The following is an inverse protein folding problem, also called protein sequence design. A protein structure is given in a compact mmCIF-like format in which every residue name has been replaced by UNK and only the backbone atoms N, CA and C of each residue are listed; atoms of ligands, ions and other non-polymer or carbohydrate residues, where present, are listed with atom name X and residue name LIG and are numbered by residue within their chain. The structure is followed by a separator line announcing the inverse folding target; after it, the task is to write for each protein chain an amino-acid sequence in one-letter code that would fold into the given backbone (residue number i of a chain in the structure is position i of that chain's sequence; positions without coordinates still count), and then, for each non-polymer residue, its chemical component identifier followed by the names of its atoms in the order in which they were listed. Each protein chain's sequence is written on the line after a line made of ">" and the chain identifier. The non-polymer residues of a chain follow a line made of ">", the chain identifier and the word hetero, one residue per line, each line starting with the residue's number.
data_IF_128181204604
#
_entry.id   IF_128181204604
#
_cell.length_a   1.000
_cell.length_b   1.000
_cell.length_c   1.000
_cell.angle_alpha   90.00
_cell.angle_beta   90.00
_cell.angle_gamma   90.00
#
_symmetry.space_group_name_H-M   'P 1'
#
loop_
_entity.id
_entity.type
_entity.pdbx_description
1 polymer ?
#
# COMPACT_ATOMS: atom_id res chain seq x y z
N UNK A 1 -14.89 -7.73 16.52
CA UNK A 1 -13.98 -7.56 15.25
C UNK A 1 -14.58 -6.64 14.79
N UNK A 2 -15.82 -6.00 14.17
CA UNK A 2 -16.41 -5.32 13.31
C UNK A 2 -16.01 -4.04 13.67
N UNK A 3 -16.57 -3.86 15.06
CA UNK A 3 -16.24 -2.82 16.60
C UNK A 3 -15.22 -2.15 16.05
N UNK A 4 -13.77 -3.03 16.17
CA UNK A 4 -12.89 -2.50 16.84
C UNK A 4 -11.79 -1.90 14.80
N UNK A 5 -12.52 -2.27 13.81
CA UNK A 5 -12.31 -2.13 12.76
C UNK A 5 -13.47 -0.72 12.58
N UNK A 6 -14.58 -0.31 12.93
CA UNK A 6 -15.50 0.89 12.57
C UNK A 6 -14.64 2.02 13.56
N UNK A 7 -14.18 1.70 14.90
CA UNK A 7 -13.31 2.85 15.53
C UNK A 7 -12.14 3.12 14.58
N UNK A 8 -11.21 2.10 14.39
CA UNK A 8 -9.95 2.72 13.64
C UNK A 8 -10.60 3.67 12.10
N UNK A 9 -11.45 2.91 11.96
CA UNK A 9 -11.74 4.06 10.52
C UNK A 9 -12.36 5.12 10.92
N UNK A 10 -12.90 5.29 11.50
CA UNK A 10 -13.81 6.92 12.40
C UNK A 10 -11.97 7.76 12.80
N UNK A 11 -10.98 7.14 12.89
CA UNK A 11 -9.32 8.21 13.03
C UNK A 11 -9.28 8.69 11.78
N UNK A 12 -9.58 7.97 11.00
CA UNK A 12 -9.20 8.85 8.96
C UNK A 12 -10.08 9.84 8.88
N UNK A 13 -9.59 11.03 8.58
CA UNK A 13 -10.50 12.03 8.81
C UNK A 13 -10.64 12.01 6.59
N UNK A 14 -11.80 12.42 6.88
CA UNK A 14 -12.75 12.33 5.55
C UNK A 14 -12.03 13.39 4.53
N UNK A 15 -11.33 13.00 3.36
CA UNK A 15 -11.14 14.20 2.54
C UNK A 15 -12.00 14.65 0.97
N UNK A 16 -13.35 14.09 1.53
CA UNK A 16 -14.96 14.74 0.71
C UNK A 16 -14.45 14.21 -0.46
N UNK A 17 -14.29 12.89 -0.83
CA UNK A 17 -14.12 12.31 -2.19
C UNK A 17 -15.08 12.62 -3.42
N UNK A 18 -14.12 12.75 -4.43
CA UNK A 18 -15.54 13.38 -5.51
C UNK A 18 -15.43 11.61 -6.69
N UNK A 19 -14.58 10.79 -5.78
CA UNK A 19 -15.00 9.46 -6.67
C UNK A 19 -13.96 9.27 -8.18
N UNK A 20 -13.02 10.10 -8.18
CA UNK A 20 -12.15 9.91 -9.45
C UNK A 20 -10.97 9.25 -9.47
N UNK A 21 -10.84 8.37 -8.37
CA UNK A 21 -9.43 7.78 -8.49
C UNK A 21 -9.90 6.88 -8.89
N UNK A 22 -10.60 6.27 -9.74
CA UNK A 22 -10.56 5.10 -10.36
C UNK A 22 -9.10 4.79 -11.37
N UNK A 23 -8.52 5.50 -11.67
CA UNK A 23 -6.86 5.02 -12.39
C UNK A 23 -6.00 5.01 -11.81
N UNK A 24 -6.04 5.16 -10.07
CA UNK A 24 -5.05 4.95 -9.35
C UNK A 24 -5.52 3.62 -8.38
N UNK A 25 -6.80 2.81 -8.48
CA UNK A 25 -6.75 1.41 -8.33
C UNK A 25 -6.15 0.34 -8.53
N UNK A 26 -5.55 -0.20 -7.83
CA UNK A 26 -4.48 -1.51 -8.00
C UNK A 26 -4.86 -2.93 -6.77
N UNK A 27 -3.79 -3.46 -7.07
CA UNK A 27 -4.16 -4.90 -5.99
C UNK A 27 -3.52 -4.44 -4.39
N UNK A 28 -4.93 -4.87 -3.89
CA UNK A 28 -4.88 -4.03 -2.16
C UNK A 28 -4.41 -5.07 -0.91
N UNK A 29 -3.58 -4.30 -0.31
CA UNK A 29 -3.84 -5.64 1.17
C UNK A 29 -4.84 -5.04 1.84
N UNK A 30 -5.79 -6.15 2.69
CA UNK A 30 -6.60 -5.64 3.69
C UNK A 30 -6.47 -6.62 4.64
N UNK A 31 -6.76 -6.43 5.93
CA UNK A 31 -7.46 -7.60 6.80
C UNK A 31 -8.31 -8.34 6.42
N UNK A 32 -7.87 -10.11 6.61
CA UNK A 32 -9.23 -11.00 6.41
C UNK A 32 -10.29 -11.09 6.73
N UNK A 33 -10.94 -9.89 7.70
CA UNK A 33 -12.09 -9.41 8.25
C UNK A 33 -12.67 -8.22 6.80
N UNK A 34 -11.92 -7.50 7.10
CA UNK A 34 -12.23 -6.55 5.49
C UNK A 34 -12.35 -7.19 4.36
N UNK A 35 -11.81 -8.42 4.02
CA UNK A 35 -12.00 -8.83 2.29
C UNK A 35 -13.38 -9.97 2.85
N UNK A 36 -13.84 -10.13 3.85
CA UNK A 36 -14.89 -11.06 4.49
C UNK A 36 -16.30 -9.73 3.65
N UNK A 37 -16.06 -8.94 4.28
CA UNK A 37 -17.01 -8.10 4.77
C UNK A 37 -17.45 -7.55 3.06
N UNK A 38 -16.44 -6.98 2.02
CA UNK A 38 -16.44 -6.81 0.86
C UNK A 38 -17.05 -8.16 0.15
N UNK A 39 -16.70 -9.13 0.57
CA UNK A 39 -17.51 -10.98 -0.15
C UNK A 39 -19.08 -10.66 0.35
N UNK A 40 -19.02 -10.06 1.28
CA UNK A 40 -20.62 -10.44 1.66
C UNK A 40 -21.07 -9.50 1.26
N UNK A 41 -20.54 -8.34 0.40
CA UNK A 41 -21.73 -7.38 -0.59
C UNK A 41 -21.19 -8.02 -2.13
N UNK A 42 -20.93 -9.26 -1.90
CA UNK A 42 -20.92 -9.79 -3.77
C UNK A 42 -20.04 -9.50 -4.64
N UNK A 43 -18.94 -8.70 -3.73
CA UNK A 43 -17.61 -8.37 -4.24
C UNK A 43 -16.68 -9.10 -4.17
N UNK A 44 -15.87 -9.60 -5.10
CA UNK A 44 -15.08 -10.86 -4.89
C UNK A 44 -13.43 -9.98 -5.45
N UNK A 45 -12.62 -9.15 -4.35
CA UNK A 45 -11.08 -8.45 -4.89
C UNK A 45 -10.54 -9.74 -4.15
N UNK A 46 -9.32 -9.59 -5.92
CA UNK A 46 -8.19 -10.94 -5.08
C UNK A 46 -7.94 -10.16 -3.85
N UNK A 47 -6.64 -11.60 -3.32
CA UNK A 47 -5.25 -11.42 -2.35
C UNK A 47 -4.52 -10.67 -2.84
N UNK A 48 -3.71 -9.85 -2.30
CA UNK A 48 -2.95 -8.64 -2.78
C UNK A 48 -2.01 -9.70 -3.46
N UNK A 49 -1.36 -10.40 -3.20
CA UNK A 49 -0.21 -11.19 -3.73
C UNK A 49 -0.74 -11.63 -5.20
N UNK A 50 -1.83 -12.06 -5.37
CA UNK A 50 -2.75 -12.71 -6.57
C UNK A 50 -2.98 -11.49 -7.47
N UNK A 51 -3.23 -10.89 -7.10
CA UNK A 51 -3.73 -8.87 -8.01
C UNK A 51 -2.09 -8.45 -8.64
N UNK A 52 -1.23 -8.78 -7.56
CA UNK A 52 -0.28 -8.40 -7.81
C UNK A 52 0.84 -9.30 -8.90
N UNK A 53 0.18 -10.86 -8.75
CA UNK A 53 0.98 -11.44 -9.72
C UNK A 53 0.43 -11.41 -10.99
N UNK A 54 -0.89 -10.71 -11.00
CA UNK A 54 -1.64 -10.66 -12.63
C UNK A 54 -1.16 -9.26 -13.05
N UNK A 55 -0.79 -8.05 -12.23
CA UNK A 55 -0.45 -7.05 -12.91
C UNK A 55 1.04 -6.91 -13.44
N UNK A 56 1.68 -7.89 -12.70
CA UNK A 56 3.31 -7.92 -13.22
C UNK A 56 3.10 -8.80 -14.54
N UNK A 57 2.32 -10.22 -14.67
CA UNK A 57 2.20 -10.68 -16.09
C UNK A 57 1.29 -10.12 -16.96
N UNK A 58 0.63 -8.85 -16.90
CA UNK A 58 -0.11 -8.63 -17.94
C UNK A 58 -0.04 -6.69 -17.97
N UNK A 59 0.47 -6.68 -17.24
CA UNK A 59 0.88 -5.09 -17.25
C UNK A 59 -0.84 -4.54 -17.01
N UNK A 60 -1.68 -4.83 -16.52
CA UNK A 60 -3.08 -4.49 -16.19
C UNK A 60 -3.44 -5.10 -14.89
N UNK A 61 -4.05 -4.00 -14.19
CA UNK A 61 -5.09 -4.52 -13.10
C UNK A 61 -6.48 -3.40 -13.20
N UNK A 62 -7.24 -4.37 -13.08
CA UNK A 62 -8.67 -3.48 -12.65
C UNK A 62 -9.33 -3.92 -11.75
N UNK A 63 -9.39 -3.16 -10.38
CA UNK A 63 -10.03 -3.61 -9.22
C UNK A 63 -11.79 -4.12 -9.44
N UNK A 64 -12.16 -5.35 -9.00
CA UNK A 64 -13.07 -6.13 -9.62
C UNK A 64 -14.23 -5.02 -8.67
N UNK A 65 -14.09 -4.40 -7.70
CA UNK A 65 -15.05 -3.24 -6.99
C UNK A 65 -15.46 -1.95 -7.76
N UNK A 66 -14.82 -1.83 -8.34
CA UNK A 66 -14.81 -0.67 -9.70
C UNK A 66 -15.92 -1.29 -10.81
N UNK A 67 -17.00 -0.19 -10.81
CA UNK A 67 -18.36 -0.47 -11.34
C UNK A 67 -18.47 1.13 -11.92
N UNK A 68 -18.79 1.30 -13.51
CA UNK A 68 -19.25 2.65 -14.29
C UNK A 68 -18.14 4.07 -13.37
N UNK A 69 -16.82 3.37 -13.19
CA UNK A 69 -15.67 4.57 -13.01
C UNK A 69 -15.85 4.66 -11.38
N UNK A 70 -16.85 4.00 -10.59
CA UNK A 70 -16.86 4.16 -9.38
C UNK A 70 -16.98 3.31 -8.43
N UNK A 71 -16.48 3.29 -7.04
CA UNK A 71 -16.07 2.06 -5.83
C UNK A 71 -17.13 1.75 -5.57
N UNK A 72 -17.68 0.78 -5.63
CA UNK A 72 -19.28 0.26 -5.67
C UNK A 72 -19.51 -0.60 -3.75
N UNK A 73 -17.95 -0.59 -3.17
CA UNK A 73 -18.04 -0.75 -1.83
C UNK A 73 -17.16 0.86 -1.15
N UNK A 74 -17.77 1.48 -1.56
CA UNK A 74 -17.01 2.80 -0.80
C UNK A 74 -17.20 2.85 0.62
N UNK A 75 -17.93 2.56 0.95
CA UNK A 75 -18.69 2.54 2.24
C UNK A 75 -17.97 1.45 3.35
N UNK A 76 -17.42 0.30 2.99
CA UNK A 76 -16.79 -0.78 3.38
C UNK A 76 -15.82 -0.59 3.05
N UNK A 77 -14.74 0.04 2.90
CA UNK A 77 -13.64 0.09 2.27
C UNK A 77 -12.63 -0.20 2.96
N UNK A 78 -11.34 -0.98 2.53
CA UNK A 78 -10.79 -1.36 3.79
C UNK A 78 -9.35 0.10 4.38
N UNK A 79 -8.92 -0.36 5.12
CA UNK A 79 -8.42 0.44 6.29
C UNK A 79 -6.98 1.62 5.10
N UNK A 80 -6.17 0.50 4.51
CA UNK A 80 -5.46 0.90 3.81
C UNK A 80 -6.36 2.29 2.67
N UNK A 81 -7.22 1.76 1.66
CA UNK A 81 -7.98 2.72 1.09
C UNK A 81 -8.78 4.42 1.52
N UNK A 82 -9.16 4.06 2.98
CA UNK A 82 -9.44 4.90 3.65
C UNK A 82 -8.03 6.12 3.69
N UNK A 83 -7.12 5.60 3.53
CA UNK A 83 -5.66 6.27 4.28
C UNK A 83 -5.10 7.60 3.24
N UNK A 84 -5.94 6.66 2.12
CA UNK A 84 -6.13 7.34 0.16
C UNK A 84 -6.67 8.74 0.36
N UNK A 85 -5.87 9.85 0.18
CA UNK A 85 -6.57 10.91 0.03
C UNK A 85 -6.24 11.68 2.16
N UNK A 86 -5.87 11.04 2.55
CA UNK A 86 -6.03 11.03 4.04
C UNK A 86 -5.03 11.51 5.13
N UNK A 87 -3.52 11.24 3.89
CA UNK A 87 -2.59 11.02 4.66
C UNK A 87 -1.34 12.06 4.06
N UNK A 88 -0.07 12.11 4.53
CA UNK A 88 0.77 13.40 3.88
C UNK A 88 1.68 12.48 2.95
N UNK A 89 1.72 11.26 2.66
CA UNK A 89 2.66 10.79 1.46
C UNK A 89 1.40 9.66 0.56
N UNK A 90 0.16 9.93 0.89
CA UNK A 90 -1.07 9.56 0.05
C UNK A 90 -1.74 11.05 -0.01
N UNK A 91 -1.38 11.71 -0.60
CA UNK A 91 -2.35 12.77 -0.90
C UNK A 91 -3.71 12.78 -2.03
N UNK A 92 -4.82 13.27 -1.84
CA UNK A 92 -5.43 13.04 -3.06
C UNK A 92 -5.11 13.27 -5.02
N UNK A 93 -4.74 13.11 -5.80
CA UNK A 93 -4.19 13.83 -7.08
C UNK A 93 -5.05 14.65 -7.63
N UNK A 94 -6.41 14.72 -6.98
CA UNK A 94 -7.83 15.36 -7.70
C UNK A 94 -8.10 16.72 -5.94
N UNK A 95 -7.54 16.86 -5.98
CA UNK A 95 -7.50 17.91 -4.72
C UNK A 95 -8.43 17.65 -3.58
N UNK A 96 -8.65 16.38 -3.29
CA UNK A 96 -10.09 16.44 -1.75
C UNK A 96 -8.89 15.99 -0.83
N UNK A 97 -9.05 16.88 0.10
CA UNK A 97 -8.71 17.28 0.73
C UNK A 97 -9.23 17.23 2.47
N UNK A 98 -9.06 16.81 3.38
CA UNK A 98 -9.61 16.49 4.83
C UNK A 98 -10.10 18.41 5.54
N UNK A 99 -10.95 18.61 6.29
CA UNK A 99 -10.95 19.87 6.78
C UNK A 99 -9.97 20.04 7.94
N UNK A 100 -9.55 18.74 8.24
CA UNK A 100 -8.74 18.73 9.42
C UNK A 100 -7.26 18.85 9.15
N UNK A 101 -7.32 19.12 7.70
CA UNK A 101 -5.95 18.65 7.03
C UNK A 101 -5.19 17.08 6.89
N UNK A 102 -4.21 16.91 6.46
CA UNK A 102 -3.84 15.42 6.13
C UNK A 102 -3.15 15.03 7.73
N UNK A 103 -3.48 13.30 7.67
CA UNK A 103 -2.88 12.75 9.03
C UNK A 103 -1.01 12.63 8.53
N UNK A 104 -0.75 12.94 9.32
CA UNK A 104 0.99 12.21 9.43
C UNK A 104 1.26 10.88 9.52
N UNK A 105 2.48 10.81 8.08
CA UNK A 105 2.57 9.51 7.90
C UNK A 105 2.75 8.51 8.66
N UNK A 106 2.94 8.65 10.20
CA UNK A 106 3.33 7.97 11.00
C UNK A 106 2.05 7.32 12.00
N UNK A 107 1.00 8.36 11.62
CA UNK A 107 -0.10 8.28 12.13
C UNK A 107 -0.79 7.14 10.75
N UNK A 108 -1.02 7.13 10.21
CA UNK A 108 -1.18 6.94 9.09
C UNK A 108 -0.82 5.34 9.14
N UNK A 109 0.46 5.00 9.15
CA UNK A 109 0.91 4.08 9.04
C UNK A 109 0.35 3.08 10.77
N UNK A 110 0.29 3.81 11.78
CA UNK A 110 -0.29 2.61 12.93
C UNK A 110 -1.37 2.79 12.52
N UNK A 111 -2.39 3.12 12.28
CA UNK A 111 -3.59 2.79 11.90
C UNK A 111 -3.32 1.87 10.70
N UNK A 112 -2.87 1.50 9.94
CA UNK A 112 -2.74 0.48 9.12
C UNK A 112 -2.34 -0.65 9.59
N UNK A 113 -1.07 -0.97 11.03
CA UNK A 113 -0.44 -1.75 11.54
C UNK A 113 -2.04 -2.21 12.07
N UNK A 114 -2.84 -1.66 13.31
CA UNK A 114 -3.78 -1.79 13.96
C UNK A 114 -4.75 -2.50 13.49
N UNK A 115 -5.14 -1.59 11.99
CA UNK A 115 -6.07 -2.66 10.87
C UNK A 115 -5.91 -3.88 10.64
N UNK A 116 -4.70 -4.46 10.58
CA UNK A 116 -3.80 -5.63 9.75
C UNK A 116 -4.29 -6.38 11.38
N UNK A 117 -4.35 -6.36 12.61
CA UNK A 117 -3.67 -6.65 13.25
C UNK A 117 -5.31 -7.18 14.48
N UNK A 118 -6.45 -6.50 14.05
CA UNK A 118 -8.03 -6.61 14.51
C UNK A 118 -8.01 -7.83 14.26
N UNK A 119 -7.94 -8.84 15.35
CA UNK A 119 -9.12 -10.15 15.15
C UNK A 119 -8.21 -11.37 15.30
N UNK A 120 -6.69 -11.41 15.76
CA UNK A 120 -5.10 -12.42 15.11
C UNK A 120 -5.50 -12.34 17.27
N UNK A 121 -5.42 -13.36 17.31
CA UNK A 121 -5.18 -13.57 18.92
C UNK A 121 -4.02 -13.64 19.26
N UNK A 122 -2.75 -12.98 18.53
CA UNK A 122 -1.83 -11.90 19.00
C UNK A 122 -1.78 -11.11 18.89
N UNK A 123 -2.80 -10.16 18.60
CA UNK A 123 -2.89 -8.58 18.64
C UNK A 123 -1.26 -7.77 19.07
N UNK A 124 -0.81 -7.20 18.36
CA UNK A 124 -0.09 -6.23 18.54
C UNK A 124 -0.83 -5.62 19.90
N UNK A 125 0.19 -5.40 20.90
CA UNK A 125 -0.19 -4.49 22.18
C UNK A 125 -0.04 -2.89 21.80
N UNK A 126 -0.66 -2.12 22.92
CA UNK A 126 -0.28 -0.96 22.78
C UNK A 126 0.86 0.08 22.83
N UNK A 127 2.01 -1.00 23.45
CA UNK A 127 3.57 -0.43 23.21
C UNK A 127 3.71 -0.78 22.11
N UNK A 128 3.99 -2.20 21.68
CA UNK A 128 4.32 -2.48 20.32
C UNK A 128 4.00 -1.73 19.27
N UNK A 129 2.65 -1.13 19.41
CA UNK A 129 2.02 -0.03 18.24
C UNK A 129 3.21 1.14 18.48
N UNK A 130 2.97 1.88 19.52
CA UNK A 130 3.88 2.91 20.12
C UNK A 130 5.32 2.74 19.74
N UNK A 131 5.98 1.47 19.59
CA UNK A 131 7.54 1.24 19.13
C UNK A 131 7.59 1.38 18.01
N UNK A 132 6.15 0.36 16.91
CA UNK A 132 6.18 0.70 15.31
C UNK A 132 5.81 1.86 15.27
N UNK A 133 5.22 3.11 15.45
CA UNK A 133 4.96 4.24 15.33
C UNK A 133 6.46 5.29 14.88
N UNK A 134 7.04 5.11 16.56
CA UNK A 134 8.11 5.25 16.81
C UNK A 134 9.32 5.19 15.88
N UNK A 135 9.60 4.41 15.51
CA UNK A 135 10.19 3.76 14.36
C UNK A 135 9.83 4.04 12.72
N UNK A 136 8.35 4.27 12.46
CA UNK A 136 8.16 5.26 11.43
C UNK A 136 8.24 6.60 11.30
N UNK A 137 8.96 7.07 12.92
CA UNK A 137 8.99 8.07 13.36
C UNK A 137 10.54 8.67 12.19
N UNK A 138 10.88 7.40 13.06
CA UNK A 138 12.64 7.61 12.08
C UNK A 138 12.73 7.91 10.68
N UNK A 139 13.86 8.59 10.36
CA UNK A 139 13.81 9.27 9.00
C UNK A 139 14.58 8.19 8.63
N UNK A 140 15.53 7.97 8.97
CA UNK A 140 16.06 6.70 8.10
C UNK A 140 15.90 5.62 7.69
N UNK A 141 14.57 4.88 8.96
CA UNK A 141 13.73 4.11 8.95
C UNK A 141 13.05 4.54 7.39
N UNK A 142 12.54 5.49 7.66
CA UNK A 142 11.32 5.89 6.44
C UNK A 142 12.24 5.95 5.14
N UNK A 143 13.37 6.45 5.07
CA UNK A 143 14.13 6.18 3.81
C UNK A 143 14.58 4.76 3.55
N UNK A 144 15.05 3.54 4.28
CA UNK A 144 14.79 2.57 4.25
C UNK A 144 13.29 2.52 3.40
N UNK A 145 12.74 2.11 3.64
CA UNK A 145 11.60 1.76 3.41
C UNK A 145 11.20 2.58 1.96
N UNK A 146 11.20 3.95 2.01
CA UNK A 146 11.15 4.21 0.86
C UNK A 146 11.71 3.52 -0.36
N UNK A 147 12.83 3.37 0.28
CA UNK A 147 14.23 3.04 -1.04
C UNK A 147 13.87 1.53 -1.32
N UNK A 148 13.02 0.83 -0.39
CA UNK A 148 12.50 -0.24 -0.61
C UNK A 148 11.22 -0.49 -1.17
N UNK A 149 10.67 0.40 -1.31
CA UNK A 149 9.45 0.55 -2.36
C UNK A 149 9.83 0.66 -3.60
N UNK A 150 10.63 1.96 -4.07
CA UNK A 150 10.97 2.09 -5.26
C UNK A 150 12.35 1.10 -5.62
N UNK A 151 12.93 0.56 -4.76
CA UNK A 151 13.97 -0.59 -5.67
C UNK A 151 13.02 -1.84 -6.00
N UNK A 152 12.05 -2.07 -5.49
CA UNK A 152 10.77 -3.07 -5.89
C UNK A 152 10.16 -3.01 -6.99
N UNK A 153 9.79 -1.60 -7.14
CA UNK A 153 9.31 -0.71 -8.29
C UNK A 153 10.47 -0.67 -9.61
N UNK A 154 11.43 -0.70 -8.96
CA UNK A 154 12.43 -0.63 -10.47
C UNK A 154 13.14 -2.28 -10.45
N UNK A 155 12.87 -2.97 -9.75
CA UNK A 155 13.01 -4.25 -9.78
C UNK A 155 12.15 -4.73 -11.38
N UNK A 156 11.29 -4.20 -11.04
CA UNK A 156 10.06 -4.70 -12.38
C UNK A 156 11.03 -4.10 -13.44
N UNK A 157 11.76 -3.36 -13.44
CA UNK A 157 12.76 -2.19 -14.53
C UNK A 157 13.84 -2.39 -14.40
N UNK A 158 14.63 -3.04 -15.10
CA UNK A 158 15.62 -3.30 -14.68
C UNK A 158 16.44 -2.55 -15.12
N UNK A 159 16.59 -1.70 -16.50
CA UNK A 159 17.47 -0.61 -17.12
C UNK A 159 17.21 0.94 -15.60
N UNK A 160 15.87 1.46 -15.43
CA UNK A 160 15.96 2.12 -14.60
C UNK A 160 16.72 1.71 -13.33
N UNK A 161 16.55 0.88 -13.06
CA UNK A 161 17.16 0.72 -11.58
C UNK A 161 18.83 0.68 -11.88
N UNK A 162 19.41 0.74 -12.92
CA UNK A 162 21.21 0.78 -13.10
C UNK A 162 21.22 2.40 -12.81
N UNK A 163 20.15 2.86 -13.46
CA UNK A 163 20.64 4.50 -13.86
C UNK A 163 20.31 5.21 -12.34
N UNK A 164 19.34 4.44 -11.79
CA UNK A 164 18.87 5.07 -10.02
C UNK A 164 20.34 4.78 -9.34
N UNK A 165 20.58 3.39 -9.40
CA UNK A 165 22.08 3.41 -8.50
C UNK A 165 23.11 3.87 -9.17
N UNK A 166 23.38 4.29 -10.44
CA UNK A 166 24.38 5.23 -10.60
C UNK A 166 23.97 6.64 -10.01
N UNK A 167 23.48 7.12 -10.34
CA UNK A 167 23.11 8.38 -9.39
C UNK A 167 23.19 8.19 -8.14
N UNK A 168 22.79 7.38 -7.27
CA UNK A 168 23.03 7.07 -5.74
C UNK A 168 24.44 6.71 -5.77
N UNK A 169 25.16 6.51 -6.69
CA UNK A 169 26.78 5.98 -6.05
C UNK A 169 27.41 6.88 -6.24
N UNK A 170 27.33 8.01 -6.92
CA UNK A 170 27.93 9.46 -7.65
C UNK A 170 27.53 10.49 -6.06
N UNK A 171 26.27 10.77 -5.89
CA UNK A 171 25.40 11.34 -5.04
C UNK A 171 26.63 10.91 -3.35
N UNK A 172 26.13 9.75 -3.36
CA UNK A 172 27.05 9.24 -1.65
C UNK A 172 28.05 8.37 -1.57
N UNK A 173 28.76 8.54 -2.50
CA UNK A 173 30.09 7.34 -2.35
C UNK A 173 30.71 6.12 -2.23
N UNK A 174 28.51 5.17 -2.81
CA UNK A 174 28.33 4.20 -2.03
C UNK A 174 29.02 3.17 -3.72
N UNK A 175 29.92 2.09 -3.30
CA UNK A 175 29.79 0.92 -4.52
C UNK A 175 28.51 0.34 -5.23
N UNK A 176 28.70 0.45 -6.44
CA UNK A 176 27.59 -0.13 -7.10
C UNK A 176 27.25 -1.48 -6.58
N UNK A 177 25.86 -1.80 -6.33
CA UNK A 177 25.95 -3.68 -6.07
C UNK A 177 26.24 -4.01 -7.72
N UNK A 178 26.53 -5.40 -7.17
CA UNK A 178 26.99 -6.22 -8.79
C UNK A 178 25.29 -6.59 -9.36
N UNK A 179 25.79 -6.48 -10.63
CA UNK A 179 24.38 -6.51 -11.69
C UNK A 179 23.83 -7.46 -11.37
N UNK A 180 22.47 -8.09 -11.24
CA UNK A 180 22.17 -9.35 -10.75
C UNK A 180 22.34 -10.44 -11.98
N UNK A 181 22.96 -11.70 -11.89
CA UNK A 181 23.32 -12.72 -12.92
C UNK A 181 22.06 -12.65 -13.70
N UNK A 182 21.50 -12.30 -15.00
CA UNK A 182 20.62 -12.89 -15.48
C UNK A 182 20.36 -14.43 -15.81
N UNK A 183 19.36 -14.71 -15.01
CA UNK A 183 19.17 -16.27 -14.91
C UNK A 183 18.96 -16.78 -16.38
N UNK A 184 19.84 -17.52 -16.99
CA UNK A 184 19.72 -18.18 -18.17
C UNK A 184 18.24 -19.02 -18.29
N UNK A 185 17.51 -18.61 -18.98
CA UNK A 185 16.06 -19.36 -19.38
C UNK A 185 16.35 -20.80 -19.21
N UNK A 186 15.72 -21.86 -18.00
CA UNK A 186 15.82 -23.07 -18.02
C UNK A 186 15.54 -23.91 -19.28
N UNK A 187 16.06 -24.25 -20.15
CA UNK A 187 15.61 -25.24 -21.57
C UNK A 187 15.16 -26.48 -20.72
N UNK A 188 13.57 -26.08 -21.50
CA UNK A 188 13.10 -27.42 -20.62
C UNK A 188 13.92 -28.32 -21.56
N UNK A 189 14.00 -29.50 -21.02
CA UNK A 189 14.47 -30.61 -21.77
C UNK A 189 13.31 -31.05 -22.42
N UNK A 190 13.41 -31.69 -23.61
CA UNK A 190 12.09 -32.71 -24.50
C UNK A 190 12.53 -33.81 -24.17
#
# INVERSE_FOLDING_TARGET
>A
MDTALEELYAQVPQPGCKGLCQDACGPIGMNPREHQRIRERGVKIPHYQDGLAELVETGNYTCPALKDGQCSVYDIRPMLCRLWGATETMPCTYGCLPEEGLLPDADGHALLAQSLDVGKPDALSAEELERLRQRFDDPKFRRTVQDAAKNNRLASNPEKAVEYWRDKAARYGTALPAAPKKKRPRRRRG
#
